data_IF_016488355953
#
_entry.id   IF_016488355953
#
_cell.length_a   1.000
_cell.length_b   1.000
_cell.length_c   1.000
_cell.angle_alpha   90.00
_cell.angle_beta   90.00
_cell.angle_gamma   90.00
#
_symmetry.space_group_name_H-M   'P 1'
#
loop_
_entity.id
_entity.type
_entity.pdbx_description
1 polymer ?
#
# COMPACT_ATOMS: atom_id res chain seq x y z
N UNK A 1 15.90 1.33 -11.16
CA UNK A 1 16.42 2.74 -11.59
C UNK A 1 16.02 3.80 -10.68
N UNK A 2 16.72 5.28 -10.26
CA UNK A 2 16.74 5.50 -8.96
C UNK A 2 15.84 6.68 -9.83
N UNK A 3 14.52 7.32 -8.99
CA UNK A 3 13.52 8.31 -9.95
C UNK A 3 14.91 9.68 -9.78
N UNK A 4 14.59 10.44 -11.08
CA UNK A 4 15.56 11.59 -11.64
C UNK A 4 15.27 12.89 -10.62
N UNK A 5 16.47 13.89 -10.40
CA UNK A 5 16.07 14.74 -9.32
C UNK A 5 14.43 15.58 -9.66
N UNK A 6 14.56 15.86 -10.64
CA UNK A 6 13.69 16.56 -11.57
C UNK A 6 12.21 15.60 -11.39
N UNK A 7 12.18 14.62 -11.51
CA UNK A 7 10.94 14.09 -10.89
C UNK A 7 10.40 14.32 -9.38
N UNK A 8 11.22 14.47 -8.57
CA UNK A 8 11.36 14.50 -7.06
C UNK A 8 10.44 15.86 -6.46
N UNK A 9 11.47 16.60 -7.52
CA UNK A 9 11.12 18.37 -7.18
C UNK A 9 9.84 18.51 -7.57
N UNK A 10 8.96 18.06 -8.69
CA UNK A 10 7.56 17.94 -9.75
C UNK A 10 6.69 17.55 -8.40
N UNK A 11 7.01 16.21 -7.64
CA UNK A 11 6.48 15.53 -6.68
C UNK A 11 6.13 16.39 -5.30
N UNK A 12 7.31 17.32 -5.18
CA UNK A 12 7.59 17.85 -3.55
C UNK A 12 6.61 19.22 -3.86
N UNK A 13 6.66 19.27 -5.07
CA UNK A 13 6.00 20.88 -5.53
C UNK A 13 4.34 20.67 -5.39
N UNK A 14 3.83 19.03 -6.24
CA UNK A 14 2.84 18.73 -5.90
C UNK A 14 2.02 18.96 -4.45
N UNK A 15 2.94 18.21 -3.51
CA UNK A 15 2.69 18.73 -2.08
C UNK A 15 2.62 19.63 -1.77
N UNK A 16 3.49 20.55 -2.10
CA UNK A 16 3.54 21.97 -1.27
C UNK A 16 1.78 22.59 -1.79
N UNK A 17 1.36 22.52 -2.91
CA UNK A 17 0.49 22.72 -3.27
C UNK A 17 -0.85 22.30 -2.87
N UNK A 18 -0.83 21.20 -2.82
CA UNK A 18 -1.99 20.25 -1.93
C UNK A 18 -1.98 20.74 -0.39
N UNK A 19 -0.74 20.57 0.19
CA UNK A 19 -1.09 21.65 1.85
C UNK A 19 -1.27 23.10 1.76
N UNK A 20 -0.97 23.46 1.14
CA UNK A 20 -1.26 24.99 0.71
C UNK A 20 -3.01 25.48 0.44
N UNK A 21 -3.16 24.57 -0.24
CA UNK A 21 -5.16 24.45 -0.47
C UNK A 21 -5.65 24.25 0.63
N UNK A 22 -5.27 22.45 1.02
CA UNK A 22 -5.43 22.83 2.43
C UNK A 22 -5.71 23.12 3.27
N UNK A 23 -4.60 24.34 3.82
CA UNK A 23 -4.58 25.19 4.88
C UNK A 23 -5.45 26.53 4.62
N UNK A 24 -5.83 26.54 3.54
CA UNK A 24 -6.13 28.36 3.03
C UNK A 24 -7.96 27.24 3.30
N UNK A 25 -8.20 26.60 3.59
CA UNK A 25 -9.47 25.93 3.01
C UNK A 25 -9.30 25.89 4.27
N UNK A 26 -8.67 25.12 5.53
CA UNK A 26 -8.97 25.13 6.61
C UNK A 26 -9.41 26.48 7.30
N UNK A 27 -8.37 27.44 6.79
CA UNK A 27 -8.48 28.64 7.50
C UNK A 27 -9.53 29.11 7.49
N UNK A 28 -9.97 29.13 6.20
CA UNK A 28 -11.56 29.74 5.75
C UNK A 28 -12.49 29.48 6.58
N UNK A 29 -12.88 27.65 6.84
CA UNK A 29 -13.55 26.97 7.68
C UNK A 29 -14.01 27.82 9.21
N UNK A 30 -12.34 27.34 9.72
CA UNK A 30 -12.35 28.20 10.61
C UNK A 30 -12.94 29.91 10.96
N UNK A 31 -12.90 30.22 10.50
CA UNK A 31 -13.07 31.76 10.68
C UNK A 31 -14.57 31.96 10.66
N UNK A 32 -15.32 30.47 10.48
CA UNK A 32 -16.60 30.59 10.55
C UNK A 32 -17.41 30.49 12.08
N UNK A 33 -18.08 31.57 12.78
CA UNK A 33 -18.81 31.73 13.56
C UNK A 33 -19.84 30.72 14.09
N UNK A 34 -20.25 29.72 12.95
CA UNK A 34 -21.11 28.71 12.76
C UNK A 34 -20.57 27.39 13.39
N UNK A 35 -19.12 27.02 13.27
CA UNK A 35 -18.68 25.52 13.79
C UNK A 35 -19.03 25.32 14.94
N UNK A 36 -19.66 24.15 15.07
CA UNK A 36 -19.65 23.50 16.77
C UNK A 36 -18.08 22.81 17.01
N UNK A 37 -18.22 22.66 18.52
CA UNK A 37 -16.67 22.60 18.95
C UNK A 37 -16.34 21.71 18.32
N UNK A 38 -16.73 20.23 17.86
CA UNK A 38 -16.04 19.02 17.61
C UNK A 38 -15.72 19.41 15.98
N UNK A 39 -16.54 20.40 15.15
CA UNK A 39 -16.11 20.53 13.88
C UNK A 39 -14.45 21.61 13.93
N UNK A 40 -14.58 22.70 15.00
CA UNK A 40 -13.47 23.03 15.12
C UNK A 40 -12.34 22.29 15.69
N UNK A 41 -11.99 21.22 16.66
CA UNK A 41 -11.28 20.11 16.98
C UNK A 41 -10.45 18.92 15.38
N UNK A 42 -11.70 18.72 14.67
CA UNK A 42 -10.89 18.42 13.09
C UNK A 42 -11.02 19.48 13.23
N UNK A 43 -10.64 20.42 12.28
CA UNK A 43 -10.19 21.49 11.58
C UNK A 43 -8.55 21.44 11.96
N UNK A 44 -8.87 21.71 13.40
CA UNK A 44 -7.11 21.97 14.02
C UNK A 44 -6.21 20.05 13.81
N UNK A 45 -7.28 19.10 13.96
CA UNK A 45 -6.16 18.13 13.66
C UNK A 45 -5.49 18.37 12.38
N UNK A 46 -6.81 18.67 11.37
CA UNK A 46 -6.19 18.20 9.85
C UNK A 46 -5.14 19.45 9.63
N UNK A 47 -5.15 20.43 10.28
CA UNK A 47 -4.04 21.34 10.11
C UNK A 47 -2.56 21.07 10.63
N UNK A 48 -2.48 20.62 11.76
CA UNK A 48 -1.99 19.60 12.50
C UNK A 48 -0.99 18.70 11.21
N UNK A 49 -1.73 17.75 10.68
CA UNK A 49 -1.65 16.55 10.01
C UNK A 49 -0.65 17.40 8.60
N UNK A 50 -1.42 18.50 8.11
CA UNK A 50 -0.76 19.33 6.90
C UNK A 50 0.31 19.82 7.53
N UNK A 51 0.82 20.38 8.56
CA UNK A 51 1.77 21.02 9.11
C UNK A 51 2.98 19.49 9.02
N UNK A 52 2.49 18.46 9.71
CA UNK A 52 3.61 17.20 9.59
C UNK A 52 4.05 16.88 7.93
N UNK A 53 2.90 16.79 6.97
CA UNK A 53 3.24 16.54 6.02
C UNK A 53 4.43 17.66 4.76
N UNK A 54 4.15 19.08 5.47
CA UNK A 54 5.30 20.13 5.22
C UNK A 54 6.28 19.85 5.41
N UNK A 55 6.83 19.70 6.67
CA UNK A 55 7.72 19.40 7.63
C UNK A 55 8.72 18.03 7.17
N UNK A 56 8.01 17.33 6.65
CA UNK A 56 8.27 16.19 5.74
C UNK A 56 8.71 16.45 4.52
N UNK A 57 8.14 16.81 3.56
CA UNK A 57 8.45 17.10 2.27
C UNK A 57 9.49 18.40 2.19
N UNK A 58 9.62 19.06 3.28
CA UNK A 58 11.10 19.60 3.21
C UNK A 58 12.14 19.18 3.78
N UNK A 59 12.34 17.89 5.06
CA UNK A 59 12.99 16.94 4.84
C UNK A 59 13.57 16.20 4.08
N UNK A 60 12.80 16.07 2.75
CA UNK A 60 13.03 15.34 1.65
C UNK A 60 13.80 16.07 0.66
N UNK A 61 13.26 17.08 0.53
CA UNK A 61 14.12 18.47 -0.34
C UNK A 61 15.04 18.35 0.34
N UNK A 62 15.63 18.59 1.34
CA UNK A 62 16.56 18.82 1.85
C UNK A 62 18.02 18.10 1.26
N UNK A 63 17.12 16.45 1.65
CA UNK A 63 18.04 15.41 1.56
C UNK A 63 18.74 15.40 0.56
N UNK A 64 17.50 15.51 -0.97
CA UNK A 64 17.86 15.38 -2.14
C UNK A 64 18.91 16.76 -2.52
N UNK A 65 18.83 17.96 -2.10
CA UNK A 65 20.01 18.50 -2.59
C UNK A 65 21.48 18.26 -1.49
N UNK A 66 21.26 17.61 -0.49
CA UNK A 66 22.24 17.13 0.33
C UNK A 66 23.09 16.15 -1.12
N UNK A 67 22.17 15.03 -1.07
CA UNK A 67 22.57 14.28 -2.43
C UNK A 67 23.40 14.74 -3.91
N UNK A 68 22.42 15.87 -3.64
CA UNK A 68 22.98 16.54 -5.20
C UNK A 68 24.42 17.02 -5.28
N UNK A 69 24.95 17.90 -4.17
CA UNK A 69 25.33 19.06 -3.97
C UNK A 69 26.91 18.19 -3.09
N UNK A 70 26.85 16.51 -2.91
CA UNK A 70 27.79 15.70 -3.07
C UNK A 70 27.95 14.69 -4.35
N UNK A 71 27.38 14.73 -4.87
CA UNK A 71 27.75 13.58 -5.74
C UNK A 71 28.55 14.18 -7.26
N UNK A 72 29.29 13.41 -7.54
CA UNK A 72 30.51 14.00 -8.24
C UNK A 72 30.00 14.64 -9.64
N UNK A 73 30.83 15.72 -10.44
CA UNK A 73 29.85 16.13 -11.87
C UNK A 73 29.95 15.49 -12.71
N UNK A 74 28.58 15.97 -13.03
CA UNK A 74 27.75 14.66 -14.39
C UNK A 74 27.69 13.32 -13.82
N UNK A 75 27.80 13.12 -12.76
CA UNK A 75 26.69 11.58 -12.29
C UNK A 75 25.31 11.75 -12.27
N UNK A 76 24.60 12.65 -12.77
CA UNK A 76 22.85 13.30 -12.88
C UNK A 76 22.89 13.37 -14.35
N UNK A 77 24.00 13.87 -15.39
CA UNK A 77 23.80 14.05 -16.75
C UNK A 77 22.98 12.83 -17.31
N UNK A 78 22.15 13.18 -17.86
CA UNK A 78 20.80 12.05 -18.94
C UNK A 78 22.45 11.62 -19.69
N UNK A 79 22.68 9.94 -19.83
CA UNK A 79 23.09 9.19 -20.46
C UNK A 79 23.51 9.90 -22.30
N UNK A 80 24.58 10.35 -22.55
CA UNK A 80 24.67 11.08 -23.32
C UNK A 80 24.13 10.11 -25.04
N UNK A 81 23.26 10.66 -25.76
CA UNK A 81 22.52 9.84 -26.63
C UNK A 81 23.64 9.46 -28.11
N UNK A 82 25.17 9.49 -27.28
CA UNK A 82 26.11 8.97 -28.59
C UNK A 82 26.37 7.08 -28.48
N UNK A 83 26.79 6.81 -29.24
CA UNK A 83 26.69 5.40 -29.97
C UNK A 83 26.58 4.08 -29.64
N UNK A 84 24.65 4.36 -30.12
CA UNK A 84 24.08 3.26 -30.81
C UNK A 84 24.06 2.81 -31.94
N UNK A 85 25.07 3.54 -32.80
CA UNK A 85 25.77 2.85 -33.75
C UNK A 85 25.83 1.65 -33.76
N UNK A 86 24.73 0.54 -33.67
CA UNK A 86 24.97 -0.78 -33.60
C UNK A 86 25.27 -1.02 -34.94
N UNK A 87 26.58 -1.81 -35.67
CA UNK A 87 27.03 -1.72 -36.72
C UNK A 87 25.68 -3.21 -37.09
N UNK A 88 25.15 -4.05 -38.28
CA UNK A 88 24.74 -4.68 -38.71
C UNK A 88 24.78 -5.89 -38.26
N UNK A 89 24.62 -7.00 -37.74
CA UNK A 89 24.90 -8.44 -37.58
C UNK A 89 25.03 -9.31 -39.03
N UNK A 90 26.44 -9.66 -39.68
CA UNK A 90 26.87 -10.68 -40.28
C UNK A 90 25.82 -12.03 -40.37
N UNK A 91 25.33 -12.32 -41.06
CA UNK A 91 24.40 -13.46 -41.22
C UNK A 91 25.59 -14.61 -41.93
N UNK A 92 25.55 -15.70 -40.77
CA UNK A 92 25.94 -16.77 -41.17
C UNK A 92 25.31 -18.00 -40.69
N UNK A 93 24.88 -18.30 -41.78
CA UNK A 93 23.95 -19.29 -41.65
C UNK A 93 24.65 -20.61 -41.41
N UNK A 94 24.51 -21.35 -40.56
CA UNK A 94 24.40 -22.98 -40.65
C UNK A 94 24.46 -23.43 -39.47
N UNK A 95 23.09 -24.45 -39.02
CA UNK A 95 23.60 -25.63 -37.99
C UNK A 95 22.74 -25.89 -37.66
N UNK A 96 21.40 -27.11 -38.03
CA UNK A 96 20.85 -28.19 -37.85
C UNK A 96 20.60 -28.35 -36.01
N UNK A 97 19.30 -28.34 -35.96
CA UNK A 97 18.82 -29.31 -35.38
C UNK A 97 19.27 -29.69 -33.66
N UNK A 98 18.48 -28.93 -32.58
CA UNK A 98 18.49 -29.27 -31.10
C UNK A 98 16.82 -28.24 -31.03
N UNK A 99 16.20 -29.75 -30.39
CA UNK A 99 14.80 -29.27 -29.94
C UNK A 99 14.92 -28.31 -29.12
N UNK A 100 14.55 -27.06 -28.82
CA UNK A 100 14.54 -26.11 -28.00
C UNK A 100 13.56 -25.99 -27.60
N UNK A 101 13.59 -26.62 -26.10
CA UNK A 101 11.99 -26.58 -24.89
C UNK A 101 12.32 -25.21 -24.74
N UNK A 102 11.35 -24.44 -25.29
CA UNK A 102 11.02 -23.41 -24.62
C UNK A 102 10.94 -23.75 -23.17
N UNK A 103 11.27 -22.81 -22.74
CA UNK A 103 11.18 -22.55 -21.20
C UNK A 103 9.93 -22.65 -20.83
N UNK A 104 9.01 -23.80 -19.87
CA UNK A 104 7.41 -24.20 -19.89
C UNK A 104 7.05 -22.76 -19.11
N UNK A 105 6.14 -21.82 -19.71
CA UNK A 105 5.45 -21.03 -19.43
C UNK A 105 4.99 -21.36 -18.36
N UNK A 106 5.35 -20.71 -16.66
CA UNK A 106 4.63 -21.22 -15.41
C UNK A 106 3.58 -20.19 -15.71
N UNK A 107 2.47 -21.31 -15.63
CA UNK A 107 0.80 -20.77 -15.69
C UNK A 107 0.66 -19.56 -14.81
N UNK A 108 0.25 -18.64 -15.20
CA UNK A 108 -0.16 -17.56 -14.17
C UNK A 108 -1.12 -17.43 -13.27
N UNK A 109 -1.76 -19.16 -13.17
CA UNK A 109 -2.59 -20.21 -12.53
C UNK A 109 -2.25 -20.42 -11.45
N UNK A 110 -0.60 -20.14 -11.35
CA UNK A 110 -0.06 -20.81 -9.93
C UNK A 110 0.52 -19.70 -8.97
N UNK A 111 -0.17 -18.27 -9.17
CA UNK A 111 -0.08 -17.21 -8.15
C UNK A 111 -0.96 -16.75 -7.54
N UNK A 112 -1.56 -17.89 -6.39
CA UNK A 112 -2.71 -17.64 -5.49
C UNK A 112 -2.14 -17.45 -3.91
N UNK A 113 -2.95 -16.92 -2.88
CA UNK A 113 -2.34 -17.82 -1.53
C UNK A 113 -2.45 -18.82 -1.13
N UNK A 114 -2.69 -19.70 -1.95
CA UNK A 114 -2.67 -21.19 -1.42
C UNK A 114 -0.97 -21.41 -1.83
N UNK A 115 -0.08 -20.84 -2.59
CA UNK A 115 1.20 -20.97 -3.08
C UNK A 115 2.60 -21.56 -2.57
N UNK A 116 2.42 -20.57 -0.79
CA UNK A 116 3.32 -20.55 -0.30
C UNK A 116 2.99 -21.20 1.21
N UNK A 117 1.72 -21.66 0.93
CA UNK A 117 1.22 -22.30 2.59
C UNK A 117 2.49 -23.76 3.17
N UNK A 118 2.59 -23.94 4.32
CA UNK A 118 3.08 -24.96 4.75
C UNK A 118 2.17 -25.91 3.96
N UNK A 119 2.96 -27.02 4.28
CA UNK A 119 2.14 -28.83 3.92
C UNK A 119 1.86 -29.21 5.23
N UNK A 120 1.42 -28.75 5.86
CA UNK A 120 1.44 -29.18 7.35
C UNK A 120 -0.06 -29.05 7.47
N UNK A 121 -0.67 -30.05 8.41
CA UNK A 121 -2.14 -29.17 8.69
C UNK A 121 -2.37 -28.41 9.25
N UNK A 122 -3.34 -27.67 8.62
CA UNK A 122 -3.59 -26.09 9.14
C UNK A 122 -3.88 -25.96 10.79
N UNK A 123 -4.45 -27.12 11.69
CA UNK A 123 -4.66 -27.59 12.48
C UNK A 123 -3.31 -27.55 13.86
N UNK A 124 -2.48 -27.72 12.73
CA UNK A 124 -0.81 -28.31 13.99
C UNK A 124 -0.14 -26.86 13.56
N UNK A 125 -0.59 -25.56 12.92
CA UNK A 125 -0.16 -24.64 12.87
C UNK A 125 0.02 -23.73 14.26
N UNK A 126 1.05 -23.86 15.05
CA UNK A 126 0.98 -23.70 16.31
C UNK A 126 1.82 -21.75 16.01
N UNK A 127 0.65 -21.49 16.20
CA UNK A 127 0.81 -19.43 16.65
C UNK A 127 1.51 -18.91 17.90
N UNK A 128 1.83 -18.06 18.16
CA UNK A 128 3.17 -17.70 19.31
C UNK A 128 1.29 -17.69 20.47
N UNK A 129 1.50 -17.99 21.93
CA UNK A 129 0.78 -18.22 22.92
C UNK A 129 0.39 -16.50 23.36
N UNK A 130 -0.59 -15.90 22.15
CA UNK A 130 -0.48 -14.63 22.18
C UNK A 130 0.77 -13.77 22.40
N UNK A 131 0.92 -12.27 21.85
CA UNK A 131 1.86 -11.92 21.94
C UNK A 131 1.89 -11.31 23.29
N UNK A 132 3.49 -11.12 23.74
CA UNK A 132 3.15 -10.98 25.54
C UNK A 132 2.14 -9.54 25.13
N UNK A 133 1.69 -9.56 26.38
CA UNK A 133 0.45 -8.68 26.74
C UNK A 133 0.18 -7.47 26.21
N UNK A 134 1.89 -7.01 25.72
CA UNK A 134 2.18 -5.35 25.11
C UNK A 134 1.40 -5.65 24.20
N UNK A 135 1.18 -6.67 23.17
CA UNK A 135 0.87 -6.67 21.99
C UNK A 135 -0.36 -7.13 21.17
N UNK A 136 -1.16 -6.98 22.83
CA UNK A 136 -2.72 -7.09 22.31
C UNK A 136 -3.37 -5.46 21.46
N UNK A 137 -3.88 -5.25 20.70
CA UNK A 137 -4.46 -3.84 19.80
C UNK A 137 -5.52 -3.74 21.12
N UNK A 138 -5.49 -2.55 21.99
CA UNK A 138 -6.19 -2.15 22.65
C UNK A 138 -6.27 -0.35 22.08
N UNK A 139 -5.74 -0.34 21.52
CA UNK A 139 -6.11 1.26 20.64
C UNK A 139 -6.10 1.02 19.11
N UNK A 140 -6.84 1.83 18.29
CA UNK A 140 -6.86 1.96 16.54
C UNK A 140 -5.31 3.12 16.71
N UNK A 141 -5.31 3.99 16.88
CA UNK A 141 -4.13 4.26 16.96
C UNK A 141 -2.63 3.68 17.08
N UNK A 142 -2.79 2.52 17.26
CA UNK A 142 -1.75 1.79 17.23
C UNK A 142 -1.49 0.50 16.18
N UNK A 143 -2.72 0.66 15.21
CA UNK A 143 -3.15 -0.49 14.21
C UNK A 143 -1.94 -0.78 13.07
N UNK A 144 -0.99 -0.03 13.01
CA UNK A 144 0.02 -0.03 11.63
C UNK A 144 0.84 -0.81 12.23
N UNK A 145 1.70 -0.09 13.51
CA UNK A 145 2.71 -1.12 14.35
C UNK A 145 1.76 -2.39 14.97
N UNK A 146 0.47 -2.63 15.31
CA UNK A 146 0.07 -3.57 14.54
C UNK A 146 0.29 -5.22 13.55
N UNK A 147 -0.27 -4.16 12.90
CA UNK A 147 -0.76 -4.67 11.46
C UNK A 147 1.06 -5.46 11.06
N UNK A 148 2.10 -4.52 11.12
CA UNK A 148 3.26 -4.79 10.74
C UNK A 148 3.51 -6.20 11.67
N UNK A 149 3.62 -6.26 12.61
CA UNK A 149 4.10 -6.96 13.41
C UNK A 149 3.04 -8.43 13.17
N UNK A 150 2.05 -8.30 13.16
CA UNK A 150 1.29 -9.32 12.52
C UNK A 150 1.26 -9.95 11.24
N UNK A 151 2.25 -9.07 9.81
CA UNK A 151 2.93 -9.92 9.36
C UNK A 151 4.16 -10.29 9.09
N UNK A 152 4.57 -9.71 9.92
CA UNK A 152 6.03 -10.27 10.73
C UNK A 152 5.80 -11.74 11.18
N UNK A 153 4.53 -11.54 11.85
CA UNK A 153 4.47 -13.08 12.43
C UNK A 153 4.30 -14.41 11.66
N UNK A 154 3.08 -13.77 10.98
CA UNK A 154 2.72 -14.75 9.60
C UNK A 154 3.27 -14.92 8.60
N UNK A 155 4.51 -14.52 8.66
CA UNK A 155 5.86 -14.33 7.14
C UNK A 155 6.76 -15.69 8.01
N UNK A 156 6.64 -15.49 9.12
CA UNK A 156 7.74 -16.70 9.58
C UNK A 156 7.44 -17.89 9.76
N UNK A 157 5.92 -17.96 9.09
CA UNK A 157 5.21 -19.84 8.77
C UNK A 157 4.59 -19.26 7.73
N UNK A 158 5.28 -18.63 6.65
CA UNK A 158 4.50 -18.84 5.17
C UNK A 158 3.12 -18.77 5.26
N UNK A 159 2.18 -17.55 5.92
CA UNK A 159 1.15 -17.30 5.70
C UNK A 159 0.59 -15.75 5.60
N UNK A 160 1.84 -14.60 5.80
CA UNK A 160 1.52 -13.53 5.25
C UNK A 160 0.20 -13.53 4.35
N UNK A 161 0.77 -14.16 2.90
CA UNK A 161 -0.19 -14.29 2.32
C UNK A 161 -1.71 -14.63 2.18
N UNK A 162 -1.95 -14.86 3.41
CA UNK A 162 -3.53 -14.98 3.99
C UNK A 162 -4.07 -13.64 4.27
N UNK A 163 -3.39 -12.61 4.73
CA UNK A 163 -4.04 -11.35 4.79
C UNK A 163 -4.16 -10.42 3.88
N UNK A 164 -3.64 -10.62 2.74
CA UNK A 164 -3.11 -10.00 1.73
C UNK A 164 -4.71 -10.11 0.73
N UNK A 165 -4.97 -9.07 0.16
CA UNK A 165 -5.96 -9.18 -0.48
C UNK A 165 -5.83 -9.23 -2.07
N UNK A 166 -4.82 -8.28 -2.19
CA UNK A 166 -4.39 -8.43 -3.42
C UNK A 166 -3.88 -9.81 -4.21
N UNK A 167 -3.61 -10.89 -3.37
CA UNK A 167 -3.32 -12.39 -4.26
C UNK A 167 -4.68 -12.99 -4.03
N UNK A 168 -4.77 -13.71 -5.28
CA UNK A 168 -6.26 -14.21 -5.60
C UNK A 168 -6.29 -15.59 -4.35
N UNK A 169 -7.37 -15.82 -4.51
CA UNK A 169 -7.65 -16.89 -3.56
C UNK A 169 -7.16 -18.34 -4.43
N UNK A 170 -6.96 -19.43 -4.03
CA UNK A 170 -7.29 -20.71 -5.18
C UNK A 170 -8.62 -20.90 -5.60
N UNK A 171 -8.74 -21.14 -6.67
CA UNK A 171 -9.97 -22.26 -7.66
C UNK A 171 -10.69 -23.10 -6.61
N UNK A 172 -11.99 -23.17 -7.02
CA UNK A 172 -12.78 -23.82 -5.94
C UNK A 172 -12.49 -25.32 -6.61
N UNK A 173 -12.15 -25.32 -8.01
CA UNK A 173 -11.75 -26.13 -8.80
C UNK A 173 -10.37 -27.01 -8.55
N UNK A 174 -9.76 -26.36 -7.77
CA UNK A 174 -8.63 -27.12 -7.03
C UNK A 174 -9.08 -27.26 -5.83
N UNK A 175 -9.86 -28.18 -5.33
CA UNK A 175 -10.05 -28.40 -4.12
C UNK A 175 -9.18 -28.63 -3.30
N UNK A 176 -8.27 -29.31 -3.76
CA UNK A 176 -6.86 -29.47 -2.74
C UNK A 176 -5.96 -28.12 -2.25
N UNK A 177 -5.86 -27.49 -2.92
CA UNK A 177 -5.07 -26.13 -2.27
C UNK A 177 -6.27 -25.28 -1.90
N UNK A 178 -7.25 -25.17 -2.27
CA UNK A 178 -8.80 -24.25 -1.55
C UNK A 178 -9.01 -25.04 -0.40
N UNK A 179 -9.16 -26.29 0.09
CA UNK A 179 -9.46 -26.66 1.35
C UNK A 179 -7.95 -26.57 2.27
N UNK A 180 -6.86 -26.60 1.86
CA UNK A 180 -5.89 -26.32 2.86
C UNK A 180 -6.07 -24.66 3.10
N UNK A 181 -6.33 -23.56 2.10
CA UNK A 181 -5.99 -22.26 2.34
C UNK A 181 -6.97 -21.63 2.73
N UNK A 182 -8.37 -22.38 2.80
CA UNK A 182 -9.61 -22.17 3.61
C UNK A 182 -9.41 -22.57 5.10
N UNK A 183 -9.23 -23.90 5.50
CA UNK A 183 -8.17 -23.77 6.65
C UNK A 183 -7.54 -22.93 7.52
N UNK A 184 -6.14 -23.08 6.75
CA UNK A 184 -5.15 -21.98 7.09
C UNK A 184 -5.94 -20.59 7.44
N UNK A 185 -6.82 -19.77 6.41
CA UNK A 185 -7.15 -18.39 6.87
C UNK A 185 -8.16 -18.78 7.90
N UNK A 186 -9.23 -19.60 7.82
CA UNK A 186 -10.42 -19.42 9.39
C UNK A 186 -8.66 -19.88 10.55
N UNK A 187 -8.35 -20.27 10.62
CA UNK A 187 -7.38 -20.82 11.73
C UNK A 187 -6.12 -19.30 12.11
N UNK A 188 -6.26 -18.63 11.08
CA UNK A 188 -5.43 -16.80 10.92
C UNK A 188 -6.62 -15.99 11.38
N UNK A 189 -7.61 -16.51 11.02
CA UNK A 189 -8.67 -15.24 11.16
C UNK A 189 -8.87 -15.20 12.47
N UNK A 190 -9.62 -16.84 13.48
CA UNK A 190 -9.35 -17.07 14.86
C UNK A 190 -8.28 -16.48 15.95
N UNK A 191 -7.05 -16.74 15.18
CA UNK A 191 -5.79 -16.10 16.14
C UNK A 191 -5.89 -14.42 15.78
N UNK A 192 -6.19 -13.76 14.80
CA UNK A 192 -5.95 -12.48 14.61
C UNK A 192 -7.26 -11.98 15.99
N UNK A 193 -8.65 -12.54 16.18
CA UNK A 193 -9.08 -11.85 16.96
C UNK A 193 -8.91 -12.15 18.34
N UNK A 194 -8.32 -13.45 18.35
CA UNK A 194 -7.35 -13.60 20.01
C UNK A 194 -6.20 -12.16 20.50
N UNK A 195 -5.86 -11.85 19.07
CA UNK A 195 -5.08 -10.34 19.00
C UNK A 195 -5.69 -9.02 19.45
N UNK A 196 -7.07 -9.03 19.49
CA UNK A 196 -7.62 -7.61 20.14
C UNK A 196 -8.02 -7.51 21.65
N UNK A 197 -7.34 -6.40 21.77
CA UNK A 197 -8.47 -6.04 23.36
C UNK A 197 -10.07 -6.03 23.18
N UNK A 198 -10.53 -6.60 24.50
CA UNK A 198 -11.87 -6.63 24.58
C UNK A 198 -12.75 -5.09 24.02
N UNK A 199 -12.30 -4.06 24.09
CA UNK A 199 -12.83 -2.65 23.23
C UNK A 199 -13.05 -2.70 21.71
N UNK A 200 -11.72 -3.61 21.51
CA UNK A 200 -11.68 -3.47 19.89
C UNK A 200 -12.45 -4.61 19.00
N UNK A 201 -12.37 -5.97 20.38
CA UNK A 201 -13.23 -7.12 19.78
C UNK A 201 -14.74 -6.55 19.65
N UNK A 202 -15.19 -6.10 21.15
CA UNK A 202 -16.63 -5.72 20.90
C UNK A 202 -17.32 -5.35 19.72
N UNK A 203 -16.16 -4.53 19.04
CA UNK A 203 -16.21 -3.58 17.08
C UNK A 203 -16.25 -4.16 16.68
N UNK A 204 -15.73 -5.56 16.94
CA UNK A 204 -15.02 -6.55 15.56
C UNK A 204 -16.03 -7.59 15.72
N UNK A 205 -16.79 -7.94 16.36
CA UNK A 205 -17.99 -8.92 16.41
C UNK A 205 -19.19 -8.58 15.07
N UNK A 206 -18.99 -7.54 14.87
CA UNK A 206 -19.68 -6.90 13.77
C UNK A 206 -19.41 -7.42 12.22
N UNK A 207 -18.17 -8.00 12.46
CA UNK A 207 -17.62 -8.32 11.02
C UNK A 207 -18.60 -9.83 10.06
N UNK A 208 -19.12 -10.08 9.49
CA UNK A 208 -19.71 -10.94 8.77
C UNK A 208 -18.15 -12.21 8.02
N UNK A 209 -16.64 -11.61 8.26
CA UNK A 209 -15.99 -12.00 7.36
C UNK A 209 -15.51 -13.26 7.50
N UNK A 210 -15.23 -14.20 6.77
CA UNK A 210 -15.09 -15.67 7.10
C UNK A 210 -13.39 -16.12 6.79
N UNK A 211 -12.92 -15.33 6.03
CA UNK A 211 -11.51 -15.78 5.90
C UNK A 211 -10.90 -14.40 6.26
N UNK A 212 -9.23 -14.57 6.44
CA UNK A 212 -8.30 -14.07 7.27
C UNK A 212 -8.18 -12.55 6.47
N UNK A 213 -7.89 -12.67 5.35
CA UNK A 213 -7.62 -11.08 4.37
C UNK A 213 -9.11 -10.35 4.17
N UNK A 214 -10.30 -11.38 4.10
CA UNK A 214 -11.41 -10.40 4.46
C UNK A 214 -11.89 -9.81 5.92
N UNK A 215 -11.31 -10.56 6.77
CA UNK A 215 -11.55 -10.12 8.39
C UNK A 215 -10.31 -8.73 8.26
N UNK A 216 -9.05 -8.89 7.75
CA UNK A 216 -7.80 -7.83 7.44
C UNK A 216 -8.59 -7.03 6.76
N UNK A 217 -9.40 -6.77 5.76
CA UNK A 217 -9.95 -5.81 4.91
C UNK A 217 -11.04 -4.83 5.98
N UNK A 218 -11.84 -5.88 6.31
CA UNK A 218 -13.43 -5.44 7.20
C UNK A 218 -12.64 -4.45 8.25
N UNK A 219 -11.48 -5.33 9.24
CA UNK A 219 -11.04 -4.38 10.24
C UNK A 219 -10.27 -3.64 10.14
N UNK A 220 -9.47 -3.47 8.91
CA UNK A 220 -8.77 -1.98 9.14
C UNK A 220 -9.71 -0.50 8.46
N UNK A 221 -10.48 -1.13 7.42
CA UNK A 221 -11.77 -0.20 6.92
C UNK A 221 -12.58 0.08 8.37
N UNK A 222 -12.67 -0.31 9.36
CA UNK A 222 -13.28 0.06 10.26
C UNK A 222 -12.49 0.69 11.85
N UNK A 223 -11.44 0.43 11.90
CA UNK A 223 -10.29 0.93 12.68
C UNK A 223 -9.88 1.94 12.65
N UNK A 224 -9.43 2.18 11.80
CA UNK A 224 -8.97 3.40 10.38
C UNK A 224 -9.99 4.64 9.63
N UNK A 225 -11.23 4.06 10.05
CA UNK A 225 -12.39 4.41 9.55
C UNK A 225 -11.86 4.38 7.89
N UNK A 226 -12.84 4.79 6.86
CA UNK A 226 -13.20 4.18 5.74
C UNK A 226 -12.32 5.52 4.74
N UNK A 227 -12.04 6.29 5.48
CA UNK A 227 -11.58 7.89 5.24
C UNK A 227 -10.01 7.41 4.95
N UNK A 228 -9.32 7.05 6.28
CA UNK A 228 -7.96 6.67 5.81
C UNK A 228 -7.21 5.95 5.21
N UNK A 229 -8.11 4.80 4.89
CA UNK A 229 -7.74 3.77 4.37
C UNK A 229 -7.59 3.97 2.72
N UNK A 230 -8.82 4.57 1.91
CA UNK A 230 -8.28 4.57 0.93
C UNK A 230 -7.52 5.92 0.17
N UNK A 231 -7.15 6.65 0.89
CA UNK A 231 -6.11 7.72 1.04
C UNK A 231 -4.76 6.86 0.96
N UNK A 232 -4.63 6.41 2.72
CA UNK A 232 -3.40 5.75 2.70
C UNK A 232 -3.18 4.31 1.91
N UNK A 233 -3.87 3.59 1.19
CA UNK A 233 -4.07 2.43 -0.07
C UNK A 233 -3.42 3.03 -1.06
N UNK A 234 -4.38 4.44 -1.62
CA UNK A 234 -4.09 5.07 -2.65
C UNK A 234 -2.51 5.79 -3.26
N UNK A 235 -2.00 6.29 -1.87
CA UNK A 235 -0.61 6.65 -1.36
C UNK A 235 0.46 5.48 -2.05
N UNK A 236 0.18 4.13 -0.64
CA UNK A 236 1.03 3.33 -1.02
C UNK A 236 0.92 2.69 -1.98
N UNK A 237 -0.33 2.58 -3.13
CA UNK A 237 -0.14 2.05 -4.47
C UNK A 237 1.37 2.98 -5.06
N UNK A 238 1.11 3.71 -5.13
CA UNK A 238 1.44 5.13 -5.84
C UNK A 238 3.36 4.94 -5.39
N UNK A 239 3.40 4.96 -4.01
CA UNK A 239 4.78 4.37 -3.63
C UNK A 239 5.48 3.38 -4.00
N UNK A 240 4.79 2.95 -4.09
CA UNK A 240 4.93 0.78 -4.74
C UNK A 240 4.82 0.60 -6.36
N UNK A 241 4.38 1.65 -7.12
CA UNK A 241 4.21 1.65 -8.33
C UNK A 241 6.24 1.39 -8.88
N UNK A 242 6.15 0.29 -9.99
CA UNK A 242 7.72 0.41 -10.39
C UNK A 242 7.35 0.35 -12.02
N UNK A 243 8.46 1.61 -12.37
CA UNK A 243 8.43 1.94 -13.98
C UNK A 243 8.99 0.65 -14.47
N UNK A 244 9.27 -0.58 -14.35
CA UNK A 244 8.85 -1.97 -14.66
C UNK A 244 7.83 -2.08 -15.07
N UNK A 245 6.67 -2.08 -14.52
CA UNK A 245 5.56 -2.44 -14.37
C UNK A 245 4.70 -2.07 -15.59
N UNK A 246 5.51 -1.18 -16.35
CA UNK A 246 5.12 -0.59 -17.44
C UNK A 246 5.56 -0.73 -18.58
N UNK A 247 4.83 -0.72 -20.27
CA UNK A 247 5.65 -0.78 -21.41
C UNK A 247 6.34 0.63 -21.92
N UNK A 248 6.12 1.84 -21.15
CA UNK A 248 6.95 3.04 -21.67
C UNK A 248 6.51 3.84 -20.47
N UNK A 249 7.39 4.80 -20.55
CA UNK A 249 7.14 6.11 -19.10
C UNK A 249 6.40 6.91 -19.26
N UNK A 250 5.46 6.84 -20.49
CA UNK A 250 4.03 8.14 -20.39
C UNK A 250 3.24 6.98 -20.09
N UNK A 251 2.77 5.24 -20.17
CA UNK A 251 1.83 5.31 -19.69
C UNK A 251 2.33 4.99 -18.10
N UNK A 252 3.63 4.73 -17.80
CA UNK A 252 3.80 4.90 -16.16
C UNK A 252 3.32 6.45 -15.48
N UNK A 253 3.58 7.60 -15.99
CA UNK A 253 3.42 8.39 -15.48
C UNK A 253 1.74 9.06 -15.56
N UNK A 254 1.11 8.61 -16.79
CA UNK A 254 -0.47 8.81 -16.52
C UNK A 254 -0.85 7.61 -15.49
N UNK A 255 -0.71 6.64 -15.18
CA UNK A 255 -1.41 5.57 -14.33
C UNK A 255 -1.29 6.31 -12.87
N UNK A 256 0.22 6.55 -13.01
CA UNK A 256 0.51 7.59 -11.30
C UNK A 256 -0.25 8.90 -11.64
N UNK A 257 0.15 9.67 -12.01
CA UNK A 257 -1.24 10.49 -12.13
C UNK A 257 -2.55 10.51 -12.46
N UNK A 258 -3.10 9.32 -12.22
CA UNK A 258 -4.43 8.74 -12.56
C UNK A 258 -4.72 8.58 -10.94
N UNK A 259 -3.76 8.02 -10.42
CA UNK A 259 -3.80 7.59 -9.04
C UNK A 259 -4.05 8.63 -7.48
N UNK A 260 -2.78 9.29 -8.23
CA UNK A 260 -3.07 11.06 -7.29
C UNK A 260 -4.58 11.60 -7.68
N UNK A 261 -4.76 11.80 -8.78
CA UNK A 261 -6.07 12.61 -9.21
C UNK A 261 -7.44 11.72 -8.33
N UNK A 262 -7.09 10.40 -8.54
CA UNK A 262 -8.33 9.86 -7.69
C UNK A 262 -8.40 10.13 -6.27
N UNK A 263 -7.58 10.33 -5.64
CA UNK A 263 -6.98 10.73 -4.44
C UNK A 263 -7.34 12.02 -4.03
N UNK A 264 -7.27 12.62 -4.79
CA UNK A 264 -7.84 14.47 -4.76
C UNK A 264 -9.15 14.33 -5.13
N UNK A 265 -9.75 13.33 -6.13
CA UNK A 265 -11.52 13.51 -6.12
C UNK A 265 -11.98 12.96 -4.79
N UNK A 266 -11.45 11.84 -4.25
CA UNK A 266 -12.15 11.43 -2.98
C UNK A 266 -11.54 12.10 -1.85
N UNK A 267 -10.78 12.34 -1.82
CA UNK A 267 -10.92 13.97 -0.51
C UNK A 267 -12.00 15.33 -0.88
N UNK A 268 -12.16 15.65 -2.06
CA UNK A 268 -13.15 16.55 -2.49
C UNK A 268 -14.24 16.09 -2.26
N UNK A 269 -14.77 15.09 -2.70
CA UNK A 269 -16.31 13.95 -2.36
C UNK A 269 -15.93 13.95 -1.02
N UNK A 270 -14.95 13.43 -0.15
CA UNK A 270 -15.50 13.49 1.10
C UNK A 270 -15.74 14.86 2.01
N UNK A 271 -15.22 15.77 1.64
CA UNK A 271 -15.41 17.19 2.30
C UNK A 271 -17.17 18.06 1.79
N UNK A 272 -17.35 17.15 0.64
CA UNK A 272 -18.56 17.45 0.67
C UNK A 272 -19.38 17.16 1.11
N UNK A 273 -19.52 15.50 1.10
CA UNK A 273 -20.59 14.38 1.79
C UNK A 273 -20.05 14.87 3.64
N UNK A 274 -19.35 15.61 3.93
CA UNK A 274 -19.50 16.13 5.69
C UNK A 274 -19.99 16.89 5.53
N UNK A 275 -20.34 18.10 4.83
CA UNK A 275 -20.98 19.72 4.49
C UNK A 275 -22.25 18.91 4.59
N UNK A 276 -22.89 17.71 3.93
CA UNK A 276 -24.12 17.43 3.83
C UNK A 276 -25.00 16.21 5.01
N UNK A 277 -23.80 16.18 6.18
CA UNK A 277 -24.15 15.44 7.14
C UNK A 277 -24.22 16.26 8.39
N UNK A 278 -23.78 17.53 8.31
CA UNK A 278 -23.91 18.26 9.61
C UNK A 278 -24.87 19.53 8.61
N UNK A 279 -25.97 19.59 7.37
CA UNK A 279 -26.73 20.51 7.38
C UNK A 279 -28.14 19.59 7.52
#
# INVERSE_FOLDING_TARGET
MIMTKQEIEVNLQAVDVVCQKTEDTTRELSSSDKLDTETRERLAEIQRDVRILQLAASDIHRRINEIVERAPPGSFDPPKPEDNKRTPPTTHSTRTGTAEQTPDSISDAQFNQARNLPVIDPLQIEFPPYFDDKWILDDLSQFEEWHSRVEKALKSRKLADLINEEIPRPSQDDIQAYQRWRAASLRVTSWLMDQLGLAILEKATIFPATFAGEFMVAFRTKALGSKININARIWHTVMNMKRSQFDSMEQYVKEWQRRILQFEQQDLLLGATLQLIEN
#
